data_IF_556581044064
#
_entry.id   IF_556581044064
#
_cell.length_a   1.000
_cell.length_b   1.000
_cell.length_c   1.000
_cell.angle_alpha   90.00
_cell.angle_beta   90.00
_cell.angle_gamma   90.00
#
_symmetry.space_group_name_H-M   'P 1'
#
loop_
_entity.id
_entity.type
_entity.pdbx_description
1 polymer ?
#
# COMPACT_ATOMS: atom_id res chain seq x y z
N UNK A 1 -4.77 -13.03 -12.29
CA UNK A 1 -4.65 -13.29 -10.96
C UNK A 1 -5.83 -13.21 -10.62
N UNK A 2 -6.43 -14.55 -9.41
CA UNK A 2 -7.48 -13.98 -8.71
C UNK A 2 -6.75 -13.60 -7.23
N UNK A 3 -7.60 -12.59 -7.05
CA UNK A 3 -7.76 -11.72 -5.55
C UNK A 3 -8.37 -12.32 -4.59
N UNK A 4 -7.79 -12.96 -3.33
CA UNK A 4 -8.64 -13.27 -2.39
C UNK A 4 -8.63 -12.50 -1.64
N UNK A 5 -9.91 -11.68 -1.35
CA UNK A 5 -10.22 -10.64 -0.87
C UNK A 5 -10.74 -10.67 0.40
N UNK A 6 -10.86 -12.09 0.53
CA UNK A 6 -11.14 -12.35 2.43
C UNK A 6 -9.80 -12.84 2.85
N UNK A 7 -8.98 -13.31 2.45
CA UNK A 7 -7.54 -13.40 2.73
C UNK A 7 -6.78 -12.58 3.24
N UNK A 8 -6.93 -11.84 2.04
CA UNK A 8 -5.83 -9.83 1.98
C UNK A 8 -6.79 -8.95 3.62
N UNK A 9 -7.68 -9.11 3.75
CA UNK A 9 -8.37 -8.81 4.78
C UNK A 9 -8.43 -9.44 6.10
N UNK A 10 -8.32 -10.53 5.99
CA UNK A 10 -7.79 -11.12 7.67
C UNK A 10 -6.59 -10.75 7.39
N UNK A 11 -4.91 -10.96 6.86
CA UNK A 11 -4.09 -10.24 6.95
C UNK A 11 -3.88 -8.56 7.49
N UNK A 12 -4.74 -7.78 7.32
CA UNK A 12 -4.85 -6.54 7.42
C UNK A 12 -5.79 -6.41 8.63
N UNK A 13 -6.53 -7.16 9.22
CA UNK A 13 -6.60 -7.49 10.65
C UNK A 13 -5.94 -7.65 11.57
N UNK A 14 -4.95 -8.59 10.88
CA UNK A 14 -4.03 -9.38 11.91
C UNK A 14 -2.98 -8.62 12.31
N UNK A 15 -2.68 -7.11 10.74
CA UNK A 15 -1.34 -6.53 11.55
C UNK A 15 -1.89 -5.27 12.26
N UNK A 16 -3.13 -5.00 12.12
CA UNK A 16 -3.67 -4.31 12.67
C UNK A 16 -3.72 -4.42 14.39
N UNK A 17 -3.69 -5.33 14.45
CA UNK A 17 -3.21 -5.68 16.39
C UNK A 17 -2.11 -5.33 16.61
N UNK A 18 -1.06 -4.62 15.40
CA UNK A 18 0.19 -4.72 16.13
C UNK A 18 0.00 -2.55 15.95
N UNK A 19 -0.80 -2.33 15.93
CA UNK A 19 -0.67 -1.14 15.56
C UNK A 19 -0.21 -0.43 16.48
N UNK A 20 -0.07 0.99 16.69
CA UNK A 20 0.61 2.07 17.60
C UNK A 20 -0.35 3.06 17.76
N UNK A 21 -1.51 2.96 18.34
CA UNK A 21 -2.66 3.73 18.27
C UNK A 21 -3.17 4.48 19.76
N UNK A 22 -2.13 5.06 20.67
CA UNK A 22 -2.32 5.31 21.97
C UNK A 22 -3.13 6.91 22.23
N UNK A 23 -3.46 7.43 20.96
CA UNK A 23 -4.10 8.77 21.13
C UNK A 23 -5.45 8.78 20.33
N UNK A 24 -5.48 8.41 18.75
CA UNK A 24 -7.05 8.60 18.59
C UNK A 24 -7.04 7.25 18.65
N UNK A 25 -6.70 5.67 19.26
CA UNK A 25 -7.46 4.47 19.44
C UNK A 25 -7.92 3.62 18.24
N UNK A 26 -7.69 4.31 16.96
CA UNK A 26 -8.00 3.74 15.97
C UNK A 26 -6.80 3.24 15.49
N UNK A 27 -6.89 1.41 15.31
CA UNK A 27 -5.93 0.79 14.97
C UNK A 27 -6.30 0.59 13.59
N UNK A 28 -5.28 0.34 12.78
CA UNK A 28 -5.81 0.31 10.84
C UNK A 28 -4.17 -0.37 10.45
N UNK A 29 -4.91 -1.54 9.83
CA UNK A 29 -4.31 -2.50 9.04
C UNK A 29 -4.40 -2.36 7.54
N UNK A 30 -3.19 -2.23 6.48
CA UNK A 30 -3.14 -2.88 5.54
C UNK A 30 -2.52 -3.86 4.94
N UNK A 31 -3.06 -4.59 4.10
CA UNK A 31 -3.09 -5.81 3.42
C UNK A 31 -2.37 -5.28 2.18
N UNK A 32 -1.26 -5.75 1.26
CA UNK A 32 -1.77 -5.60 -0.12
C UNK A 32 -0.97 -7.09 -0.85
N UNK A 33 -1.90 -7.15 -1.77
CA UNK A 33 -1.25 -8.35 -2.53
C UNK A 33 -0.02 -7.87 -3.62
N UNK A 34 1.11 -8.40 -4.19
CA UNK A 34 2.14 -7.92 -4.84
C UNK A 34 1.71 -8.81 -6.58
N UNK A 35 2.28 -8.80 -7.47
CA UNK A 35 2.42 -8.96 -9.04
C UNK A 35 3.00 -10.23 -8.93
N UNK A 36 3.90 -11.04 -8.12
CA UNK A 36 4.54 -11.69 -7.71
C UNK A 36 3.91 -12.90 -6.57
N UNK A 37 2.15 -12.16 -6.53
CA UNK A 37 1.74 -12.85 -5.53
C UNK A 37 2.19 -13.40 -3.86
N UNK A 38 2.71 -12.27 -3.69
CA UNK A 38 3.18 -12.33 -1.75
C UNK A 38 2.25 -11.25 -1.34
N UNK A 39 2.04 -11.27 -0.29
CA UNK A 39 1.41 -10.63 0.61
C UNK A 39 2.01 -9.85 1.50
N UNK A 40 2.16 -8.60 1.42
CA UNK A 40 2.80 -7.43 2.53
C UNK A 40 2.13 -6.61 3.16
N UNK A 41 1.86 -6.46 4.31
CA UNK A 41 1.14 -5.66 5.29
C UNK A 41 1.96 -4.15 6.11
N UNK A 42 1.36 -3.88 6.87
CA UNK A 42 1.58 -2.32 7.33
C UNK A 42 0.37 -2.06 8.75
N UNK A 43 0.51 -1.59 9.51
CA UNK A 43 0.26 -0.92 10.51
C UNK A 43 0.19 0.58 10.94
N UNK A 44 -1.14 1.13 11.28
CA UNK A 44 -0.48 2.75 11.86
C UNK A 44 0.10 2.93 12.82
N UNK A 45 1.29 3.84 12.95
CA UNK A 45 1.89 4.08 14.03
C UNK A 45 2.09 5.72 14.34
N UNK A 46 1.38 5.95 15.35
CA UNK A 46 0.92 7.08 15.90
C UNK A 46 2.34 7.89 16.32
N UNK A 47 2.73 9.20 16.98
CA UNK A 47 3.27 9.36 17.39
C UNK A 47 2.82 11.05 18.34
N UNK A 48 3.07 11.38 19.61
CA UNK A 48 3.19 12.69 20.16
C UNK A 48 3.01 14.06 18.99
N UNK A 49 4.25 14.02 18.16
CA UNK A 49 4.16 15.10 17.30
C UNK A 49 3.27 14.63 16.04
N UNK A 50 2.16 14.95 16.10
CA UNK A 50 0.98 14.29 15.04
C UNK A 50 0.95 14.31 13.39
N UNK A 51 2.02 15.28 13.36
CA UNK A 51 2.68 15.35 11.93
C UNK A 51 3.23 14.01 11.68
N UNK A 52 4.20 13.25 12.58
CA UNK A 52 5.32 12.44 12.39
C UNK A 52 3.99 11.10 12.24
N UNK A 53 3.38 10.82 12.29
CA UNK A 53 2.34 9.75 12.50
C UNK A 53 2.22 9.03 10.92
N UNK A 54 2.16 7.74 10.90
CA UNK A 54 2.70 6.74 9.57
C UNK A 54 1.04 6.26 9.69
N UNK A 55 0.71 6.72 8.28
CA UNK A 55 -0.45 5.48 7.95
C UNK A 55 -0.49 3.90 8.08
N UNK A 56 -1.23 2.94 7.76
CA UNK A 56 -0.74 1.32 7.87
C UNK A 56 -0.20 1.29 6.23
N UNK A 57 -1.03 2.14 5.14
CA UNK A 57 -0.26 2.54 3.99
C UNK A 57 1.68 2.42 3.84
N UNK A 58 1.82 3.70 4.83
CA UNK A 58 3.03 4.10 4.43
C UNK A 58 4.11 2.34 5.02
N UNK A 59 3.60 1.58 5.92
CA UNK A 59 3.98 0.49 6.85
C UNK A 59 4.16 -0.44 5.65
N UNK A 60 2.87 -0.48 4.61
CA UNK A 60 3.01 -1.81 3.48
C UNK A 60 3.62 -1.17 2.71
N UNK A 61 4.00 0.16 2.20
CA UNK A 61 4.50 0.44 1.17
C UNK A 61 6.18 0.25 1.64
N UNK A 62 6.65 0.21 2.62
CA UNK A 62 7.79 0.16 3.02
C UNK A 62 8.10 -0.85 3.15
N UNK A 63 7.50 -1.77 3.77
CA UNK A 63 7.72 -3.60 3.58
C UNK A 63 7.66 -3.92 1.93
N UNK A 64 6.78 -3.51 1.42
CA UNK A 64 6.61 -4.00 -0.11
C UNK A 64 8.07 -3.91 -0.87
N UNK A 65 9.18 -3.04 -0.69
CA UNK A 65 10.39 -2.62 -0.92
C UNK A 65 11.49 -3.07 0.07
N UNK A 66 11.16 -3.24 1.18
CA UNK A 66 12.35 -4.01 2.00
C UNK A 66 12.20 -5.55 2.22
N UNK A 67 10.74 -5.88 1.78
CA UNK A 67 11.14 -7.51 1.48
C UNK A 67 11.24 -7.53 0.29
N UNK A 68 12.72 -9.27 -0.18
CA UNK A 68 12.92 -9.29 -1.47
C UNK A 68 11.75 -10.02 -2.22
N UNK A 69 11.80 -9.48 -3.55
CA UNK A 69 10.91 -10.56 -4.28
C UNK A 69 11.11 -11.98 -3.96
N UNK A 70 10.24 -12.87 -4.39
CA UNK A 70 9.95 -14.38 -4.95
C UNK A 70 11.22 -14.89 -5.84
N UNK A 71 12.14 -15.81 -5.14
CA UNK A 71 13.85 -16.33 -5.58
C UNK A 71 13.08 -16.24 -7.44
N UNK A 72 12.65 -16.79 -8.04
CA UNK A 72 11.94 -16.81 -9.58
C UNK A 72 12.14 -15.52 -10.36
N UNK A 73 12.35 -13.88 -9.43
CA UNK A 73 11.65 -12.73 -9.93
C UNK A 73 13.48 -11.92 -9.54
N UNK A 74 14.30 -12.70 -8.93
CA UNK A 74 15.49 -12.68 -8.84
C UNK A 74 16.09 -11.32 -10.26
N UNK A 75 15.95 -10.17 -10.38
CA UNK A 75 16.30 -9.51 -11.42
C UNK A 75 18.07 -9.48 -11.22
N UNK A 76 18.78 -9.37 -12.60
CA UNK A 76 20.27 -8.95 -12.48
C UNK A 76 20.27 -7.74 -12.34
N UNK A 77 20.18 -6.99 -10.96
CA UNK A 77 19.73 -5.26 -11.11
C UNK A 77 21.91 -4.85 -11.44
N UNK A 78 21.51 -3.78 -12.15
CA UNK A 78 23.14 -3.31 -12.15
C UNK A 78 23.44 -2.50 -10.93
N UNK A 79 24.78 -3.11 -10.41
CA UNK A 79 25.16 -2.01 -8.61
C UNK A 79 24.63 -0.54 -8.79
N UNK A 80 23.87 -0.33 -8.12
CA UNK A 80 23.37 0.75 -7.99
C UNK A 80 21.97 1.03 -7.99
N UNK A 81 21.39 0.41 -8.61
CA UNK A 81 19.65 0.51 -9.29
C UNK A 81 19.21 -0.56 -8.46
N UNK A 82 18.22 0.00 -7.60
CA UNK A 82 17.40 -1.01 -6.66
C UNK A 82 16.50 -1.54 -7.52
N UNK A 83 16.23 -3.10 -7.65
CA UNK A 83 15.40 -3.52 -8.34
C UNK A 83 14.12 -3.38 -7.84
N UNK A 84 13.05 -3.16 -9.33
CA UNK A 84 11.92 -2.57 -9.27
C UNK A 84 11.31 -3.92 -8.31
N UNK A 85 10.67 -3.30 -7.55
CA UNK A 85 9.80 -4.16 -6.50
C UNK A 85 8.58 -4.56 -7.29
N UNK A 86 8.53 -6.16 -7.55
CA UNK A 86 6.90 -6.20 -8.33
C UNK A 86 5.58 -5.26 -7.52
N UNK A 87 4.88 -4.36 -8.50
CA UNK A 87 3.79 -3.58 -8.31
C UNK A 87 2.69 -3.86 -7.25
N UNK A 88 1.89 -3.24 -6.33
CA UNK A 88 1.07 -4.04 -6.10
C UNK A 88 -0.37 -3.84 -6.70
N UNK A 89 -0.91 -4.85 -6.85
CA UNK A 89 -2.54 -5.62 -7.98
C UNK A 89 -3.32 -5.14 -7.14
N UNK A 90 -3.56 -5.41 -5.58
CA UNK A 90 -4.76 -4.94 -4.97
C UNK A 90 -4.15 -4.66 -3.54
N UNK A 91 -5.08 -3.99 -2.69
CA UNK A 91 -4.89 -3.10 -1.33
C UNK A 91 -6.40 -3.04 -0.43
N UNK A 92 -6.10 -3.54 0.48
CA UNK A 92 -7.27 -4.18 1.59
C UNK A 92 -6.84 -3.28 2.99
N UNK A 93 -7.81 -2.28 3.31
CA UNK A 93 -7.59 -1.01 4.20
C UNK A 93 -8.50 -1.68 5.19
N UNK A 94 -8.14 -2.07 6.51
CA UNK A 94 -9.09 -2.15 7.70
C UNK A 94 -8.94 -1.47 8.43
N UNK A 95 -10.30 -1.06 9.76
CA UNK A 95 -9.69 -0.82 10.65
C UNK A 95 -9.66 -2.10 11.96
N UNK A 96 -9.24 -1.85 12.97
CA UNK A 96 -8.85 -3.06 13.54
C UNK A 96 -10.52 -4.29 14.10
N UNK A 97 -11.66 -3.42 14.41
CA UNK A 97 -12.77 -4.47 14.18
C UNK A 97 -12.98 -5.65 13.02
N UNK A 98 -12.20 -5.05 11.56
CA UNK A 98 -12.61 -5.02 10.32
C UNK A 98 -12.78 -4.76 9.62
N UNK A 99 -13.64 -3.90 10.12
CA UNK A 99 -14.57 -2.85 9.14
C UNK A 99 -13.46 -1.84 8.09
N UNK A 100 -13.67 -1.94 6.49
CA UNK A 100 -13.02 -1.75 5.24
C UNK A 100 -12.76 0.37 5.54
N UNK A 101 -12.02 0.56 5.21
CA UNK A 101 -11.45 1.87 5.42
C UNK A 101 -10.91 2.06 3.81
N UNK A 102 -11.46 3.43 3.60
CA UNK A 102 -10.77 4.05 2.24
C UNK A 102 -9.39 4.36 2.73
N UNK A 103 -8.31 4.91 1.90
CA UNK A 103 -7.00 4.60 1.86
C UNK A 103 -7.12 6.84 2.48
N UNK A 104 -6.44 7.29 3.10
CA UNK A 104 -6.53 9.24 2.83
C UNK A 104 -6.13 8.99 1.64
N UNK A 105 -5.87 10.73 1.31
CA UNK A 105 -5.72 11.41 -0.03
C UNK A 105 -3.86 11.30 0.02
N UNK A 106 -3.42 11.29 0.98
CA UNK A 106 -1.53 11.13 0.81
C UNK A 106 -1.51 10.22 0.94
N UNK A 107 -2.11 8.67 1.26
CA UNK A 107 -2.06 7.62 1.10
C UNK A 107 -1.97 7.09 -0.35
N UNK A 108 -3.55 7.64 -0.96
CA UNK A 108 -3.83 7.73 -2.76
C UNK A 108 -2.86 7.90 -3.74
N UNK A 109 -2.07 8.82 -3.19
CA UNK A 109 -0.36 9.24 -3.93
C UNK A 109 0.39 8.35 -3.70
N UNK A 110 0.65 7.50 -2.18
CA UNK A 110 1.93 6.40 -2.01
C UNK A 110 1.59 5.19 -2.61
N UNK A 111 -0.20 4.81 -3.09
CA UNK A 111 -0.20 3.89 -3.65
C UNK A 111 -0.18 3.95 -4.92
N UNK A 112 -0.66 4.65 -5.43
CA UNK A 112 -0.32 5.24 -7.21
C UNK A 112 0.92 4.90 -7.64
N UNK A 113 1.65 5.28 -6.99
CA UNK A 113 3.49 5.01 -7.12
C UNK A 113 3.59 3.52 -7.19
N UNK A 114 3.15 2.85 -6.08
CA UNK A 114 3.41 1.42 -5.90
C UNK A 114 2.40 0.62 -6.53
N UNK A 115 1.59 0.47 -7.08
CA UNK A 115 0.63 -0.11 -7.57
C UNK A 115 0.21 0.53 -8.81
N UNK A 116 0.18 1.79 -9.17
CA UNK A 116 -0.33 2.24 -10.32
C UNK A 116 -1.76 2.77 -10.53
N UNK A 117 -2.13 3.07 -11.71
CA UNK A 117 -3.74 3.82 -12.01
C UNK A 117 -4.66 2.34 -11.13
N UNK A 118 -4.61 1.02 -11.82
CA UNK A 118 -5.29 -0.05 -12.24
C UNK A 118 -5.32 -0.93 -11.06
N UNK A 119 -3.96 -0.05 -9.34
CA UNK A 119 -4.26 -0.89 -8.55
C UNK A 119 -5.59 -0.72 -7.84
N UNK A 120 -6.34 -2.54 -7.33
CA UNK A 120 -7.53 -2.24 -6.74
C UNK A 120 -6.95 -2.10 -5.74
N UNK A 121 -8.46 -1.41 -5.11
CA UNK A 121 -8.63 -1.06 -3.68
C UNK A 121 -9.93 -1.61 -2.96
N UNK A 122 -10.14 -2.35 -1.76
CA UNK A 122 -11.33 -2.74 -1.34
C UNK A 122 -11.63 -1.50 -0.91
N UNK A 123 -13.22 -1.38 -1.25
CA UNK A 123 -14.33 -0.68 -0.41
C UNK A 123 -15.62 -1.48 0.28
N UNK A 124 -15.98 -0.87 1.08
CA UNK A 124 -17.27 -1.22 1.25
C UNK A 124 -17.99 -1.67 0.30
N UNK A 125 -18.18 -1.30 -1.04
CA UNK A 125 -19.32 -1.38 -2.18
C UNK A 125 -18.33 -2.27 -3.28
N UNK A 126 -17.15 -2.80 -3.20
CA UNK A 126 -16.73 -3.91 -4.02
C UNK A 126 -15.35 -3.30 -4.40
N UNK A 127 -14.28 -4.20 -4.86
CA UNK A 127 -12.97 -3.22 -5.36
C UNK A 127 -13.07 -2.46 -6.24
N UNK A 128 -12.43 -1.03 -6.35
CA UNK A 128 -12.26 -0.58 -7.13
C UNK A 128 -11.05 0.09 -8.06
N UNK A 129 -11.07 0.39 -9.21
CA UNK A 129 -9.57 0.85 -9.10
C UNK A 129 -9.25 2.09 -8.46
N UNK A 130 -7.46 2.53 -8.05
CA UNK A 130 -7.35 3.73 -8.00
C UNK A 130 -7.32 5.11 -8.39
N UNK A 131 -7.75 4.57 -9.99
CA UNK A 131 -8.11 5.75 -10.86
C UNK A 131 -9.36 6.47 -10.31
N UNK A 132 -10.47 5.66 -9.76
CA UNK A 132 -11.23 6.73 -9.23
C UNK A 132 -11.59 7.09 -7.41
N UNK A 133 -10.62 6.52 -7.24
CA UNK A 133 -10.22 7.07 -5.62
C UNK A 133 -9.25 8.37 -5.49
N UNK A 134 -8.40 8.64 -6.91
CA UNK A 134 -7.42 9.57 -7.16
C UNK A 134 -7.29 9.94 -8.94
N UNK A 135 -8.73 10.97 -9.09
CA UNK A 135 -8.34 11.27 -10.59
C UNK A 135 -7.32 12.22 -10.65
N UNK A 136 -7.04 12.33 -12.22
CA UNK A 136 -6.23 13.01 -12.84
C UNK A 136 -5.05 13.50 -11.43
N UNK A 137 -4.62 12.32 -11.06
CA UNK A 137 -3.62 12.64 -10.46
C UNK A 137 -2.15 13.05 -10.80
N UNK A 138 -1.44 13.27 -10.13
CA UNK A 138 -0.13 13.82 -10.49
C UNK A 138 0.92 11.99 -10.40
N UNK A 139 1.98 12.45 -11.21
CA UNK A 139 2.81 11.06 -11.26
C UNK A 139 4.03 11.38 -11.97
N UNK A 140 4.91 10.24 -11.27
CA UNK A 140 6.27 10.25 -12.12
C UNK A 140 5.99 10.96 -13.69
N UNK A 141 5.33 10.23 -14.56
CA UNK A 141 5.74 11.10 -16.08
C UNK A 141 5.45 12.81 -16.01
N UNK A 142 4.65 13.28 -15.18
CA UNK A 142 4.88 14.76 -15.01
C UNK A 142 6.19 15.36 -14.71
N UNK A 143 6.72 14.74 -13.32
CA UNK A 143 8.29 14.83 -13.53
C UNK A 143 8.77 14.90 -14.90
N UNK A 144 9.16 13.66 -15.30
CA UNK A 144 9.81 13.50 -16.42
C UNK A 144 9.66 14.27 -17.83
N UNK A 145 8.30 14.78 -17.64
CA UNK A 145 8.26 16.21 -19.38
C UNK A 145 8.58 17.61 -18.92
N UNK A 146 9.33 17.51 -17.13
CA UNK A 146 9.28 18.71 -16.67
C UNK A 146 11.17 18.66 -16.40
N UNK A 147 11.91 17.30 -16.30
CA UNK A 147 13.07 17.72 -16.22
C UNK A 147 13.50 18.62 -17.59
N UNK A 148 14.21 19.31 -17.02
CA UNK A 148 15.33 19.98 -17.72
C UNK A 148 16.64 19.06 -18.35
N UNK A 149 16.92 19.22 -19.22
CA UNK A 149 18.24 18.31 -19.80
C UNK A 149 19.33 19.00 -19.47
#
# INVERSE_FOLDING_TARGET
MKIDWPQLRAAAVDVAGRAYAPYSRLRVGAAGLTGDGRVVTGCNVENASFGLTLCAECGLVSALHATPPAASAASTASPGTAPAAPGLVAVAVVAGDGAPLLPCGRCRQLLLEAGGPELLVDTPEGPLPLTDLLPAAFGGADLSARRES
#
